data_IF_529165853232
#
_entry.id   IF_529165853232
#
_cell.length_a   1.000
_cell.length_b   1.000
_cell.length_c   1.000
_cell.angle_alpha   90.00
_cell.angle_beta   90.00
_cell.angle_gamma   90.00
#
_symmetry.space_group_name_H-M   'P 1'
#
loop_
_entity.id
_entity.type
_entity.pdbx_description
1 polymer ?
#
# COMPACT_ATOMS: atom_id res chain seq x y z
N UNK A 1 59.40 -11.27 -0.84
CA UNK A 1 58.52 -10.61 -1.04
C UNK A 1 57.30 -10.74 -0.75
N UNK A 2 56.45 -10.16 0.71
CA UNK A 2 54.98 -10.47 1.15
C UNK A 2 54.49 -9.51 0.39
N UNK A 3 53.20 -9.77 -0.41
CA UNK A 3 52.42 -9.25 -1.18
C UNK A 3 51.74 -8.71 -0.13
N UNK A 4 51.53 -7.02 -0.32
CA UNK A 4 50.75 -6.64 0.94
C UNK A 4 48.98 -6.96 0.71
N UNK A 5 49.17 -7.01 2.16
CA UNK A 5 47.88 -7.68 2.06
C UNK A 5 46.65 -6.52 1.81
N UNK A 6 45.61 -6.76 0.59
CA UNK A 6 44.67 -5.60 0.42
C UNK A 6 43.82 -6.11 1.56
N UNK A 7 43.58 -4.95 2.45
CA UNK A 7 42.68 -4.54 3.47
C UNK A 7 41.46 -5.14 3.04
N UNK A 8 40.51 -6.47 3.04
CA UNK A 8 39.58 -6.22 2.77
C UNK A 8 38.58 -5.04 2.76
N UNK A 9 37.98 -4.68 1.87
CA UNK A 9 36.66 -3.84 2.38
C UNK A 9 35.58 -3.94 3.64
N UNK A 10 35.55 -2.86 4.14
CA UNK A 10 34.55 -3.56 5.21
C UNK A 10 33.42 -3.53 4.69
N UNK A 11 32.49 -4.87 4.64
CA UNK A 11 31.46 -4.66 4.65
C UNK A 11 30.46 -3.41 5.23
N UNK A 12 29.40 -3.15 3.92
CA UNK A 12 28.56 -2.29 4.06
C UNK A 12 27.40 -2.45 5.30
N UNK A 13 27.54 -1.16 6.33
CA UNK A 13 27.09 -0.79 7.53
C UNK A 13 25.76 -1.06 7.38
N UNK A 14 25.17 -2.16 8.26
CA UNK A 14 23.81 -2.69 8.00
C UNK A 14 22.70 -1.82 8.10
N UNK A 15 22.62 -0.70 8.56
CA UNK A 15 22.10 0.44 8.80
C UNK A 15 21.28 1.91 7.51
N UNK A 16 22.15 1.47 6.86
CA UNK A 16 22.06 2.23 5.36
C UNK A 16 20.74 1.70 4.55
N UNK A 17 20.19 -0.04 4.99
CA UNK A 17 19.51 -0.48 4.05
C UNK A 17 18.23 -0.30 4.43
N UNK A 18 17.74 0.45 5.97
CA UNK A 18 16.86 0.54 6.14
C UNK A 18 16.34 1.98 5.76
N UNK A 19 17.00 3.00 5.21
CA UNK A 19 16.07 3.90 3.98
C UNK A 19 16.10 3.86 2.80
N UNK A 20 16.40 2.88 2.16
CA UNK A 20 16.73 2.43 1.02
C UNK A 20 15.13 2.49 0.84
N UNK A 21 14.66 2.92 -0.60
CA UNK A 21 13.07 3.23 -1.07
C UNK A 21 13.09 1.97 -1.34
N UNK A 22 13.43 0.85 -1.69
CA UNK A 22 12.89 -0.63 -2.10
C UNK A 22 12.27 -0.77 -0.87
N UNK A 23 13.05 -1.02 0.37
CA UNK A 23 12.96 -1.41 1.70
C UNK A 23 11.50 -0.64 2.15
N UNK A 24 11.39 0.09 2.15
CA UNK A 24 10.08 1.16 2.32
C UNK A 24 9.09 0.71 1.76
N UNK A 25 9.00 0.58 0.14
CA UNK A 25 8.17 0.05 -0.28
C UNK A 25 7.63 -1.45 0.21
N UNK A 26 8.65 -2.24 0.32
CA UNK A 26 8.23 -3.67 0.70
C UNK A 26 7.72 -3.73 2.35
N UNK A 27 8.01 -2.56 2.93
CA UNK A 27 6.87 -2.09 4.09
C UNK A 27 5.51 -1.63 3.86
N UNK A 28 6.11 -0.67 3.31
CA UNK A 28 3.97 0.24 3.21
C UNK A 28 3.11 -1.25 2.23
N UNK A 29 4.10 -2.29 1.31
CA UNK A 29 3.16 -3.30 0.44
C UNK A 29 2.76 -4.37 2.04
N UNK A 30 3.70 -4.24 2.97
CA UNK A 30 3.71 -5.39 3.76
C UNK A 30 2.13 -4.63 4.75
N UNK A 31 2.38 -3.40 5.68
CA UNK A 31 1.76 -3.13 6.70
C UNK A 31 0.25 -2.50 5.71
N UNK A 32 0.23 -2.06 4.57
CA UNK A 32 -1.05 -2.10 4.17
C UNK A 32 -1.79 -3.22 3.73
N UNK A 33 -1.14 -4.33 3.56
CA UNK A 33 -1.82 -5.59 3.30
C UNK A 33 -2.37 -6.42 4.64
N UNK A 34 -1.88 -6.10 5.68
CA UNK A 34 -2.03 -6.41 7.52
C UNK A 34 -3.17 -5.73 7.36
N UNK A 35 -3.31 -4.88 7.46
CA UNK A 35 -4.33 -3.74 7.69
C UNK A 35 -5.61 -3.55 6.82
N UNK A 36 -5.57 -4.43 5.30
CA UNK A 36 -6.74 -4.45 4.28
C UNK A 36 -7.29 -5.63 4.92
N UNK A 37 -6.44 -6.79 5.56
CA UNK A 37 -6.75 -8.64 5.98
C UNK A 37 -7.45 -7.71 7.15
N UNK A 38 -7.53 -7.10 7.98
CA UNK A 38 -7.79 -6.91 9.23
C UNK A 38 -9.44 -6.18 9.20
N UNK A 39 -9.32 -5.38 7.53
CA UNK A 39 -10.66 -4.75 7.25
C UNK A 39 -11.37 -5.86 6.68
N UNK A 40 -11.27 -6.81 6.16
CA UNK A 40 -11.93 -7.83 4.98
C UNK A 40 -12.92 -8.17 5.86
N UNK A 41 -12.71 -8.79 7.33
CA UNK A 41 -14.28 -9.68 8.26
C UNK A 41 -14.67 -8.36 8.16
N UNK A 42 -14.86 -6.82 8.72
CA UNK A 42 -15.57 -5.74 8.74
C UNK A 42 -16.64 -5.47 7.08
N UNK A 43 -15.91 -5.33 6.13
CA UNK A 43 -16.24 -5.20 5.06
C UNK A 43 -17.21 -6.66 4.69
N UNK A 44 -16.97 -7.61 4.89
CA UNK A 44 -17.96 -8.49 4.58
C UNK A 44 -19.16 -8.59 5.34
N UNK A 45 -19.18 -8.24 6.32
CA UNK A 45 -20.34 -8.19 7.52
C UNK A 45 -20.89 -6.65 6.78
N UNK A 46 -20.39 -5.31 6.54
CA UNK A 46 -20.87 -4.06 5.68
C UNK A 46 -21.73 -4.75 4.57
N UNK A 47 -21.32 -5.65 3.51
CA UNK A 47 -21.86 -6.11 2.63
C UNK A 47 -22.82 -6.81 2.71
N UNK A 48 -22.70 -7.82 3.78
CA UNK A 48 -24.39 -8.82 4.55
C UNK A 48 -24.94 -7.79 5.01
N UNK A 49 -25.01 -6.33 5.31
CA UNK A 49 -26.81 -5.87 5.44
C UNK A 49 -27.52 -5.55 3.94
N UNK A 50 -26.66 -5.70 2.90
CA UNK A 50 -27.43 -5.30 1.82
C UNK A 50 -28.24 -6.81 1.47
N UNK A 51 -27.93 -7.71 1.73
CA UNK A 51 -28.47 -9.02 2.02
C UNK A 51 -29.69 -9.07 2.64
N UNK A 52 -29.73 -8.23 3.71
CA UNK A 52 -31.44 -8.39 4.76
C UNK A 52 -32.47 -7.10 4.15
N UNK A 53 -31.73 -6.43 2.97
CA UNK A 53 -33.00 -5.82 2.15
C UNK A 53 -32.36 -4.52 1.89
N UNK A 54 -33.25 -3.40 1.29
CA UNK A 54 -32.69 -1.95 0.60
C UNK A 54 -32.85 -1.37 2.13
N UNK A 55 -33.95 -1.39 3.38
CA UNK A 55 -34.06 -0.55 4.28
C UNK A 55 -32.70 -0.84 5.19
N UNK A 56 -32.44 -2.03 5.27
CA UNK A 56 -31.30 -2.35 6.19
C UNK A 56 -29.76 -1.63 5.30
N UNK A 57 -29.49 -1.33 4.63
CA UNK A 57 -28.65 -1.39 4.13
C UNK A 57 -28.60 0.39 3.81
N UNK A 58 -29.64 0.96 3.63
CA UNK A 58 -29.65 2.52 4.08
C UNK A 58 -29.91 2.98 5.62
N UNK A 59 -30.39 1.65 6.23
CA UNK A 59 -30.21 2.26 7.64
C UNK A 59 -28.48 2.42 8.29
N UNK A 60 -27.22 1.14 7.57
CA UNK A 60 -26.30 1.11 7.52
C UNK A 60 -25.51 2.69 7.01
N UNK A 61 -26.51 2.99 6.14
CA UNK A 61 -24.84 4.00 5.00
C UNK A 61 -25.68 5.32 5.91
N UNK A 62 -26.54 5.13 6.66
CA UNK A 62 -27.03 6.22 7.37
C UNK A 62 -26.06 6.90 8.19
N UNK A 63 -25.73 5.41 8.99
CA UNK A 63 -25.26 5.42 10.73
C UNK A 63 -23.57 5.54 10.33
N UNK A 64 -23.15 5.09 8.81
CA UNK A 64 -21.64 5.25 8.26
C UNK A 64 -21.97 6.68 7.88
N UNK A 65 -22.87 7.79 7.59
CA UNK A 65 -22.98 9.29 7.12
C UNK A 65 -22.08 9.71 8.11
N UNK A 66 -20.91 9.79 8.56
CA UNK A 66 -20.08 10.51 9.21
C UNK A 66 -18.86 10.76 8.83
N UNK A 67 -18.59 12.63 9.37
CA UNK A 67 -16.99 12.45 9.00
C UNK A 67 -16.03 11.28 9.04
N UNK A 68 -16.22 11.04 10.42
CA UNK A 68 -15.15 9.76 10.83
C UNK A 68 -14.89 8.56 10.05
N UNK A 69 -16.36 8.03 9.57
CA UNK A 69 -16.03 7.28 8.31
C UNK A 69 -15.81 7.35 7.03
N UNK A 70 -16.09 9.24 6.49
CA UNK A 70 -15.84 9.25 5.60
C UNK A 70 -14.15 9.22 5.46
N UNK A 71 -13.64 9.58 6.29
CA UNK A 71 -12.08 9.84 6.50
C UNK A 71 -11.50 8.48 6.60
N UNK A 72 -12.10 7.80 6.76
CA UNK A 72 -11.40 5.52 6.94
C UNK A 72 -11.55 5.38 5.83
N UNK A 73 -12.90 5.72 5.28
CA UNK A 73 -12.96 5.06 3.54
C UNK A 73 -11.85 5.97 2.85
N UNK A 74 -11.48 6.96 2.74
CA UNK A 74 -10.66 7.57 2.18
C UNK A 74 -9.21 7.21 2.71
N UNK A 75 -8.79 6.71 3.89
CA UNK A 75 -7.90 5.87 4.10
C UNK A 75 -7.58 4.35 3.95
N UNK A 76 -8.73 3.94 3.53
CA UNK A 76 -8.99 2.91 2.98
C UNK A 76 -8.43 2.22 1.69
N UNK A 77 -8.90 3.34 1.00
CA UNK A 77 -8.78 3.82 -1.01
C UNK A 77 -6.94 4.21 -0.85
N UNK A 78 -6.68 4.99 -0.16
CA UNK A 78 -5.36 5.10 0.12
C UNK A 78 -4.80 3.54 0.75
N UNK A 79 -5.30 2.67 1.01
CA UNK A 79 -4.29 1.67 1.59
C UNK A 79 -4.49 0.93 0.56
N UNK A 80 -5.60 0.55 0.01
CA UNK A 80 -5.83 -0.47 -1.48
C UNK A 80 -4.91 0.18 -2.79
N UNK A 81 -4.87 1.38 -3.09
CA UNK A 81 -4.38 1.88 -3.79
C UNK A 81 -2.36 1.42 -3.57
N UNK A 82 -1.67 1.71 -2.34
CA UNK A 82 -0.95 1.84 -2.02
C UNK A 82 0.04 0.29 -2.47
N UNK A 83 -1.17 -0.50 -1.32
CA UNK A 83 -1.17 -2.19 -1.41
C UNK A 83 -0.82 -2.82 -3.23
N UNK A 84 -2.04 -2.39 -3.98
CA UNK A 84 -2.04 -2.37 -5.43
C UNK A 84 -0.78 -2.17 -6.18
N UNK A 85 -0.55 -1.00 -5.72
CA UNK A 85 0.59 -0.93 -6.96
C UNK A 85 2.23 -0.80 -6.55
N UNK A 86 1.83 -1.59 -5.03
CA UNK A 86 3.22 -2.18 -4.47
C UNK A 86 2.99 -3.71 -4.98
N UNK A 87 2.13 -3.91 -4.86
CA UNK A 87 1.67 -5.25 -5.60
C UNK A 87 2.16 -5.52 -7.07
N UNK A 88 1.84 -4.80 -7.91
CA UNK A 88 2.01 -4.80 -9.44
C UNK A 88 3.51 -4.39 -9.98
N UNK A 89 4.28 -3.80 -8.62
CA UNK A 89 5.51 -3.93 -8.77
C UNK A 89 6.25 -5.15 -8.53
N UNK A 90 5.63 -5.22 -7.72
CA UNK A 90 6.43 -6.75 -6.97
C UNK A 90 6.01 -8.19 -8.34
N UNK A 91 5.20 -8.03 -8.80
CA UNK A 91 5.13 -8.89 -9.92
C UNK A 91 6.02 -8.56 -11.08
N UNK A 92 5.75 -7.18 -11.22
CA UNK A 92 6.40 -6.75 -12.44
C UNK A 92 8.32 -6.86 -12.57
N UNK A 93 8.74 -6.69 -11.10
CA UNK A 93 9.93 -7.33 -10.93
C UNK A 93 10.32 -8.89 -10.69
N UNK A 94 9.21 -9.51 -10.62
CA UNK A 94 9.19 -10.96 -10.44
C UNK A 94 9.14 -11.51 -11.83
N UNK A 95 7.96 -10.92 -12.94
CA UNK A 95 8.14 -11.39 -14.25
C UNK A 95 8.79 -10.88 -15.20
N UNK A 96 9.01 -9.29 -15.27
CA UNK A 96 10.05 -8.66 -16.24
C UNK A 96 11.35 -8.59 -15.92
N UNK A 97 12.32 -9.37 -14.79
CA UNK A 97 13.55 -9.23 -14.46
C UNK A 97 14.07 -7.49 -14.60
N UNK A 98 13.46 -6.60 -14.24
CA UNK A 98 13.80 -5.51 -14.70
C UNK A 98 14.02 -4.84 -12.94
N UNK A 99 15.55 -5.09 -12.85
CA UNK A 99 15.95 -4.74 -11.77
C UNK A 99 16.45 -3.14 -11.94
N UNK A 100 16.47 -2.60 -12.85
CA UNK A 100 17.51 -1.82 -13.07
C UNK A 100 16.49 -0.27 -12.71
N UNK A 101 15.07 -0.08 -13.08
CA UNK A 101 14.35 0.74 -12.37
C UNK A 101 13.50 0.53 -11.27
N UNK A 102 14.04 0.12 -10.18
CA UNK A 102 13.28 0.11 -9.27
C UNK A 102 12.93 1.54 -8.26
N UNK A 103 13.76 2.18 -8.62
CA UNK A 103 13.44 3.85 -7.85
C UNK A 103 12.13 4.40 -9.05
N UNK A 104 12.19 4.56 -10.05
CA UNK A 104 11.16 4.83 -11.04
C UNK A 104 9.55 3.75 -10.88
N UNK A 105 9.43 2.49 -10.41
CA UNK A 105 8.66 1.95 -10.19
C UNK A 105 7.88 2.35 -8.88
N UNK A 106 8.82 2.78 -7.77
CA UNK A 106 8.63 3.27 -6.48
C UNK A 106 7.63 4.14 -6.69
N UNK A 107 8.19 5.45 -7.56
CA UNK A 107 8.00 6.68 -7.52
C UNK A 107 6.57 6.52 -8.54
N UNK A 108 6.75 5.60 -9.58
CA UNK A 108 5.04 5.27 -10.53
C UNK A 108 4.14 5.06 -9.28
N UNK A 109 4.14 4.51 -8.35
CA UNK A 109 3.58 3.66 -7.80
C UNK A 109 2.99 4.56 -6.20
N UNK A 110 3.71 5.24 -5.86
CA UNK A 110 3.59 6.77 -4.93
C UNK A 110 2.40 7.30 -5.77
N UNK A 111 3.07 7.85 -7.16
CA UNK A 111 2.43 8.72 -7.98
C UNK A 111 0.83 8.22 -8.28
N UNK A 112 0.41 6.85 -8.36
CA UNK A 112 -0.94 5.95 -8.45
C UNK A 112 -1.49 6.31 -7.63
N UNK A 113 -1.19 6.42 -6.32
CA UNK A 113 -1.47 5.74 -4.87
C UNK A 113 -1.71 7.52 -4.80
N UNK A 114 -1.50 8.45 -4.63
CA UNK A 114 -1.72 9.72 -4.05
C UNK A 114 -3.07 10.28 -5.91
N UNK A 115 -2.69 9.90 -6.62
CA UNK A 115 -3.47 9.88 -7.68
C UNK A 115 -4.95 9.76 -7.43
N UNK A 116 -5.42 8.35 -6.98
CA UNK A 116 -6.38 7.48 -6.74
C UNK A 116 -6.81 8.56 -5.21
N UNK A 117 -5.96 8.53 -4.26
CA UNK A 117 -6.87 9.30 -3.52
C UNK A 117 -7.09 10.72 -3.27
N UNK A 118 -7.03 11.39 -4.62
CA UNK A 118 -7.55 12.78 -4.77
C UNK A 118 -8.57 12.94 -5.40
N UNK A 119 -8.66 11.84 -6.66
CA UNK A 119 -10.07 11.61 -7.60
C UNK A 119 -11.07 10.90 -6.31
N UNK A 120 -10.71 10.13 -5.14
CA UNK A 120 -11.58 9.35 -4.46
C UNK A 120 -12.19 10.86 -3.76
N UNK A 121 -11.06 11.66 -3.05
CA UNK A 121 -11.77 12.58 -1.85
C UNK A 121 -12.37 13.95 -3.19
N UNK A 122 -12.14 14.08 -4.49
CA UNK A 122 -12.97 14.91 -5.21
C UNK A 122 -14.16 14.23 -5.15
N UNK A 123 -14.50 12.78 -5.29
CA UNK A 123 -15.64 12.46 -5.53
C UNK A 123 -16.48 12.38 -4.48
N UNK A 124 -16.10 12.40 -3.12
CA UNK A 124 -16.94 12.29 -2.40
C UNK A 124 -17.75 13.10 -1.65
N UNK A 125 -16.90 14.62 -2.12
CA UNK A 125 -17.20 15.68 -1.90
C UNK A 125 -18.75 16.38 -2.10
#
# INVERSE_FOLDING_TARGET
MAEPMTARPAPPRAGRDRQHPTYLAFLVHRISGLLLALFLPLHFWALGQALHGAAALEGFLRWTDTPLFKFADWGLVVLLALHLAGGLRVMALEFLGWRARQKDMVAASAGIAIAAAILFLLNVG
#
